data_IF_644357430522
#
_entry.id   IF_644357430522
#
_cell.length_a   1.000
_cell.length_b   1.000
_cell.length_c   1.000
_cell.angle_alpha   90.00
_cell.angle_beta   90.00
_cell.angle_gamma   90.00
#
_symmetry.space_group_name_H-M   'P 1'
#
loop_
_entity.id
_entity.type
_entity.pdbx_description
1 polymer ?
#
# COMPACT_ATOMS: atom_id res chain seq x y z
N UNK A 1 3.26 -3.84 -21.81
CA UNK A 1 2.51 -4.60 -21.38
C UNK A 1 0.93 -4.11 -22.29
N UNK A 2 0.92 -5.50 -23.17
CA UNK A 2 -0.21 -5.30 -23.55
C UNK A 2 -1.48 -5.12 -22.88
N UNK A 3 -3.13 -4.76 -23.16
CA UNK A 3 -4.33 -4.73 -22.03
C UNK A 3 -4.54 -6.19 -22.36
N UNK A 4 -4.00 -7.22 -22.83
CA UNK A 4 -4.67 -8.38 -22.96
C UNK A 4 -3.36 -9.08 -21.91
N UNK A 5 -2.51 -8.53 -21.39
CA UNK A 5 -1.71 -9.47 -20.93
C UNK A 5 -1.37 -8.93 -18.92
N UNK A 6 -2.58 -7.90 -18.68
CA UNK A 6 -3.17 -7.35 -17.47
C UNK A 6 -3.73 -8.49 -17.03
N UNK A 7 -3.69 -9.15 -15.70
CA UNK A 7 -4.58 -10.04 -15.22
C UNK A 7 -5.92 -9.51 -14.48
N UNK A 8 -7.13 -9.25 -15.22
CA UNK A 8 -7.97 -8.71 -13.56
C UNK A 8 -9.28 -9.42 -13.21
N UNK A 9 -9.76 -9.46 -12.17
CA UNK A 9 -10.37 -9.96 -11.63
C UNK A 9 -11.77 -10.39 -12.76
N UNK A 10 -12.52 -11.77 -11.86
CA UNK A 10 -12.98 -12.32 -12.69
C UNK A 10 -14.81 -11.24 -12.93
N UNK A 11 -15.47 -10.56 -13.90
CA UNK A 11 -16.20 -9.00 -14.03
C UNK A 11 -17.32 -9.68 -12.69
N UNK A 12 -17.62 -10.48 -12.44
CA UNK A 12 -18.11 -11.10 -11.15
C UNK A 12 -17.76 -10.52 -10.13
N UNK A 13 -16.19 -10.86 -9.32
CA UNK A 13 -15.32 -9.88 -8.06
C UNK A 13 -16.03 -8.60 -8.92
N UNK A 14 -15.45 -8.16 -9.70
CA UNK A 14 -14.98 -6.59 -9.92
C UNK A 14 -16.29 -6.17 -9.60
N UNK A 15 -17.42 -6.43 -10.33
CA UNK A 15 -19.43 -6.03 -9.81
C UNK A 15 -19.64 -5.71 -8.56
N UNK A 16 -18.90 -7.24 -7.81
CA UNK A 16 -19.08 -7.42 -6.50
C UNK A 16 -18.24 -6.32 -5.68
N UNK A 17 -17.39 -5.97 -5.99
CA UNK A 17 -16.49 -4.78 -5.33
C UNK A 17 -16.73 -3.25 -5.59
N UNK A 18 -17.56 -3.18 -6.59
CA UNK A 18 -18.09 -1.89 -7.45
C UNK A 18 -19.42 -1.45 -6.46
N UNK A 19 -20.25 -2.49 -6.03
CA UNK A 19 -21.60 -2.79 -5.30
C UNK A 19 -21.37 -2.71 -3.33
N UNK A 20 -20.36 -3.12 -3.25
CA UNK A 20 -19.50 -3.31 -2.08
C UNK A 20 -18.31 -2.95 -1.98
N UNK A 21 -17.35 -2.31 -1.48
CA UNK A 21 -16.23 -2.30 -1.59
C UNK A 21 -15.42 -2.81 -0.32
N UNK A 22 -16.14 -3.47 0.59
CA UNK A 22 -15.89 -4.20 2.27
C UNK A 22 -15.77 -5.85 1.55
N UNK A 23 -16.53 -6.22 0.35
CA UNK A 23 -16.65 -7.35 -0.15
C UNK A 23 -15.79 -8.45 -0.35
N UNK A 24 -14.71 -7.67 0.39
CA UNK A 24 -12.83 -8.40 0.24
C UNK A 24 -12.54 -8.99 1.57
N UNK A 25 -13.73 -8.77 2.14
CA UNK A 25 -13.57 -8.89 4.43
C UNK A 25 -14.24 -10.34 4.24
N UNK A 26 -13.85 -11.61 4.70
CA UNK A 26 -14.45 -12.37 5.26
C UNK A 26 -14.40 -11.88 6.81
N UNK A 27 -15.31 -12.06 7.41
CA UNK A 27 -15.58 -12.04 9.18
C UNK A 27 -16.28 -13.23 9.56
N UNK A 28 -15.30 -13.83 10.57
CA UNK A 28 -15.78 -14.97 10.88
C UNK A 28 -15.97 -14.63 12.81
N UNK A 29 -17.27 -14.84 13.13
CA UNK A 29 -17.33 -15.42 15.47
C UNK A 29 -17.37 -15.78 15.56
N UNK A 30 -16.54 -16.48 16.79
CA UNK A 30 -16.51 -17.75 17.67
C UNK A 30 -17.99 -18.17 18.10
N UNK A 31 -18.28 -16.87 18.82
CA UNK A 31 -19.80 -17.34 19.67
C UNK A 31 -21.32 -16.39 18.91
N UNK A 32 -20.90 -15.89 17.67
CA UNK A 32 -21.77 -15.18 17.22
C UNK A 32 -22.48 -13.75 17.58
N UNK A 33 -22.08 -13.50 19.32
CA UNK A 33 -22.47 -12.27 20.25
C UNK A 33 -22.04 -11.00 19.04
N UNK A 34 -23.28 -10.18 19.41
CA UNK A 34 -22.54 -9.00 19.35
C UNK A 34 -21.80 -8.24 19.25
N UNK A 35 -21.33 -8.27 20.85
CA UNK A 35 -20.05 -7.55 21.87
C UNK A 35 -18.77 -8.09 21.19
N UNK A 36 -18.71 -9.23 20.21
CA UNK A 36 -17.58 -10.13 20.02
C UNK A 36 -17.25 -9.53 18.53
N UNK A 37 -15.82 -9.19 19.04
CA UNK A 37 -15.07 -8.27 17.84
C UNK A 37 -14.38 -9.35 16.63
N UNK A 38 -15.01 -9.65 15.41
CA UNK A 38 -14.50 -10.23 14.74
C UNK A 38 -13.54 -10.24 13.93
N UNK A 39 -12.80 -11.62 13.50
CA UNK A 39 -11.94 -11.52 13.07
C UNK A 39 -12.20 -11.57 11.75
N UNK A 40 -11.28 -10.52 10.84
CA UNK A 40 -11.64 -10.65 9.74
C UNK A 40 -10.41 -10.81 8.95
N UNK A 41 -10.29 -11.35 8.05
CA UNK A 41 -9.38 -12.26 6.89
C UNK A 41 -9.67 -12.13 5.36
N UNK A 42 -8.87 -11.17 4.56
CA UNK A 42 -8.82 -10.76 2.89
C UNK A 42 -9.85 -12.48 2.60
N UNK A 43 -10.97 -12.52 1.91
CA UNK A 43 -11.36 -13.34 0.94
C UNK A 43 -10.43 -13.44 -0.57
N UNK A 44 -9.60 -15.02 -0.07
CA UNK A 44 -8.18 -15.28 -1.25
C UNK A 44 -8.58 -15.49 -2.59
N UNK A 45 -9.80 -15.44 -2.68
CA UNK A 45 -10.74 -15.09 -4.06
C UNK A 45 -10.19 -13.86 -4.61
N UNK A 46 -10.76 -12.85 -4.21
CA UNK A 46 -10.36 -11.23 -3.93
C UNK A 46 -8.86 -11.03 -3.62
N UNK A 47 -8.64 -10.86 -4.57
CA UNK A 47 -6.78 -10.49 -5.19
C UNK A 47 -6.50 -8.74 -4.62
N UNK A 48 -7.68 -8.16 -4.07
CA UNK A 48 -7.72 -6.74 -4.26
C UNK A 48 -7.20 -6.53 -3.02
N UNK A 49 -5.67 -5.84 -3.26
CA UNK A 49 -4.65 -5.39 -2.54
C UNK A 49 -3.33 -6.15 -3.08
N UNK A 50 -3.38 -6.61 -4.18
CA UNK A 50 -1.90 -6.18 -5.39
C UNK A 50 -2.29 -4.63 -6.52
N UNK A 51 -2.21 -3.92 -5.51
CA UNK A 51 -1.63 -2.50 -5.99
C UNK A 51 -0.66 -2.80 -6.81
N UNK A 52 -0.66 -3.10 -8.19
CA UNK A 52 0.61 -3.82 -8.49
C UNK A 52 0.89 -4.83 -9.53
N UNK A 53 2.23 -5.39 -10.31
CA UNK A 53 2.66 -6.33 -11.21
C UNK A 53 3.28 -7.23 -9.90
N UNK A 54 1.89 -8.58 -9.77
CA UNK A 54 2.70 -9.25 -8.58
C UNK A 54 3.98 -9.95 -8.93
N UNK A 55 3.62 -10.51 -10.28
CA UNK A 55 5.22 -11.00 -11.07
C UNK A 55 6.23 -9.81 -10.67
N UNK A 56 6.08 -8.72 -10.17
CA UNK A 56 7.04 -8.09 -9.89
C UNK A 56 7.20 -7.55 -8.37
N UNK A 57 7.08 -8.21 -7.76
CA UNK A 57 6.74 -7.97 -6.34
C UNK A 57 7.98 -9.25 -5.84
N UNK A 58 9.11 -8.70 -5.84
CA UNK A 58 10.06 -9.15 -5.55
C UNK A 58 11.29 -8.92 -4.72
N UNK A 59 11.81 -8.91 -3.51
CA UNK A 59 12.17 -8.21 -2.24
C UNK A 59 13.62 -7.56 -2.27
N UNK A 60 14.67 -8.27 -3.77
CA UNK A 60 15.49 -7.73 -4.34
C UNK A 60 15.21 -6.34 -4.77
N UNK A 61 14.03 -6.56 -5.50
CA UNK A 61 13.86 -5.24 -6.56
C UNK A 61 13.35 -4.22 -5.44
N UNK A 62 12.73 -4.53 -4.31
CA UNK A 62 12.01 -3.74 -3.19
C UNK A 62 13.31 -3.16 -2.17
N UNK A 63 14.49 -3.44 -1.90
CA UNK A 63 15.86 -3.42 -1.48
C UNK A 63 16.29 -2.15 -2.17
N UNK A 64 16.81 -2.41 -3.45
CA UNK A 64 17.05 -1.99 -4.97
C UNK A 64 16.22 -0.52 -4.41
N UNK A 65 14.76 -0.22 -4.71
CA UNK A 65 14.44 1.11 -4.71
C UNK A 65 14.07 1.80 -3.61
N UNK A 66 14.49 0.96 -2.42
CA UNK A 66 14.52 1.55 -1.26
C UNK A 66 16.07 2.49 -1.40
N UNK A 67 16.92 1.82 -1.75
CA UNK A 67 18.48 2.45 -1.42
C UNK A 67 18.33 3.88 -2.72
N UNK A 68 17.82 3.41 -3.83
CA UNK A 68 17.72 4.47 -4.67
C UNK A 68 16.88 5.67 -4.21
N UNK A 69 15.39 5.51 -3.63
CA UNK A 69 14.93 6.86 -2.78
C UNK A 69 15.77 7.02 -1.71
N UNK A 70 16.78 6.24 -0.70
CA UNK A 70 16.96 7.14 0.16
C UNK A 70 18.69 7.86 -0.14
N UNK A 71 19.46 7.63 -1.54
CA UNK A 71 20.36 7.83 -2.07
C UNK A 71 19.83 9.84 -2.12
N UNK A 72 18.14 9.96 -2.83
CA UNK A 72 18.01 11.03 -3.15
C UNK A 72 17.71 11.75 -2.55
N UNK A 73 16.60 11.10 -1.28
CA UNK A 73 16.18 11.98 -0.14
C UNK A 73 17.23 12.55 0.89
N UNK A 74 18.33 11.58 1.43
CA UNK A 74 19.29 12.14 2.00
C UNK A 74 19.52 13.52 2.33
N UNK A 75 20.19 13.65 0.90
CA UNK A 75 20.81 14.88 0.97
C UNK A 75 19.97 15.90 0.40
N UNK A 76 18.63 15.79 0.41
CA UNK A 76 17.83 16.88 0.16
C UNK A 76 17.72 17.00 1.60
N UNK A 77 17.37 16.13 2.94
CA UNK A 77 16.82 16.53 4.03
C UNK A 77 18.21 17.06 4.44
N UNK A 78 19.37 16.43 4.07
CA UNK A 78 20.32 17.06 4.95
C UNK A 78 20.77 18.48 4.60
N UNK A 79 20.41 18.82 3.25
CA UNK A 79 20.39 20.86 3.00
C UNK A 79 19.28 21.26 3.35
N UNK A 80 17.85 20.97 3.71
CA UNK A 80 17.12 21.47 4.07
C UNK A 80 17.47 21.79 6.15
N UNK A 81 18.05 20.89 6.71
CA UNK A 81 18.26 21.37 7.77
C UNK A 81 19.16 22.21 8.00
N UNK A 82 20.82 22.23 7.13
CA UNK A 82 21.58 23.50 7.21
C UNK A 82 20.93 24.66 6.70
N UNK A 83 20.11 25.14 6.06
CA UNK A 83 19.41 25.85 5.79
C UNK A 83 18.45 26.11 6.77
N UNK A 84 17.56 25.22 7.49
CA UNK A 84 16.88 25.74 8.98
C UNK A 84 17.76 26.45 9.86
N UNK A 85 18.80 25.37 10.04
CA UNK A 85 19.72 26.01 11.10
C UNK A 85 20.38 27.40 11.06
N UNK A 86 20.52 28.17 9.56
CA UNK A 86 21.28 29.31 8.91
C UNK A 86 19.78 30.39 9.51
N UNK A 87 18.76 29.81 9.30
CA UNK A 87 17.58 30.44 9.47
C UNK A 87 17.08 30.91 10.99
N UNK A 88 17.42 30.01 11.83
CA UNK A 88 17.37 29.76 12.94
C UNK A 88 18.40 31.09 13.59
N UNK A 89 19.76 30.59 13.48
CA UNK A 89 21.10 31.44 13.79
C UNK A 89 20.86 33.18 13.01
N UNK A 90 20.07 33.54 12.13
CA UNK A 90 19.88 34.40 11.55
C UNK A 90 18.55 35.74 11.91
N UNK A 91 18.02 34.95 12.71
CA UNK A 91 16.73 35.05 13.77
C UNK A 91 15.67 35.13 12.59
N UNK A 92 15.78 34.57 11.22
CA UNK A 92 14.58 34.45 10.40
C UNK A 92 14.07 33.54 10.07
N UNK A 93 12.65 33.35 11.40
CA UNK A 93 11.72 32.26 11.19
C UNK A 93 10.39 32.16 10.49
#
# INVERSE_FOLDING_TARGET
>A
VRKEEITVDEPAIANKLRVDPDAYQVRTTFSGLTQEIPNTKQDPAIQVGVMGYPEDADPAKGALYTEKALEKIVPLLKQAMADAEKKRNMGQF
#
